data_IF_104773474470
#
_entry.id   IF_104773474470
#
_cell.length_a   1.000
_cell.length_b   1.000
_cell.length_c   1.000
_cell.angle_alpha   90.00
_cell.angle_beta   90.00
_cell.angle_gamma   90.00
#
_symmetry.space_group_name_H-M   'P 1'
#
loop_
_entity.id
_entity.type
_entity.pdbx_description
1 polymer ?
#
# COMPACT_ATOMS: atom_id res chain seq x y z
N UNK A 1 21.37 -33.04 43.99
CA UNK A 1 20.43 -32.60 42.94
C UNK A 1 21.22 -33.57 41.31
N UNK A 2 20.80 -34.28 40.85
CA UNK A 2 21.48 -34.54 39.80
C UNK A 2 20.36 -33.86 38.44
N UNK A 3 20.87 -33.23 37.56
CA UNK A 3 20.90 -32.42 36.39
C UNK A 3 20.88 -33.48 35.04
N UNK A 4 19.52 -34.17 35.19
CA UNK A 4 19.55 -34.95 33.53
C UNK A 4 19.36 -33.79 32.42
N UNK A 5 20.70 -32.78 32.20
CA UNK A 5 21.09 -32.84 30.99
C UNK A 5 20.89 -33.97 29.88
N UNK A 6 20.03 -33.63 29.18
CA UNK A 6 19.36 -34.28 27.81
C UNK A 6 19.87 -33.31 27.22
N UNK A 7 21.29 -33.34 26.53
CA UNK A 7 21.49 -32.32 25.60
C UNK A 7 21.25 -33.19 24.18
N UNK A 8 19.88 -32.79 23.73
CA UNK A 8 19.69 -33.29 22.56
C UNK A 8 20.59 -32.09 21.33
N UNK A 9 21.46 -32.91 20.56
CA UNK A 9 22.45 -32.35 19.65
C UNK A 9 21.91 -31.92 18.76
N UNK A 10 20.05 -32.37 18.37
CA UNK A 10 19.70 -31.55 17.03
C UNK A 10 19.04 -30.31 17.35
N UNK A 11 19.21 -29.76 18.32
CA UNK A 11 18.10 -28.24 19.06
C UNK A 11 19.18 -27.42 19.39
N UNK A 12 20.58 -27.23 20.06
CA UNK A 12 21.39 -26.13 20.44
C UNK A 12 23.13 -26.81 19.53
N UNK A 13 23.12 -26.20 18.70
CA UNK A 13 25.18 -26.50 18.47
C UNK A 13 25.33 -24.87 19.40
N UNK A 14 25.82 -25.27 20.72
CA UNK A 14 26.24 -24.23 21.55
C UNK A 14 27.88 -24.71 21.29
N UNK A 15 28.54 -23.05 21.14
CA UNK A 15 29.61 -23.01 21.24
C UNK A 15 30.24 -22.81 22.90
N UNK A 16 31.23 -23.27 23.20
CA UNK A 16 32.20 -23.14 24.11
C UNK A 16 33.06 -21.83 24.09
N UNK A 17 32.95 -20.99 24.69
CA UNK A 17 34.25 -19.61 24.40
C UNK A 17 35.04 -20.22 25.15
N UNK A 18 36.27 -20.39 24.97
CA UNK A 18 37.34 -21.25 25.34
C UNK A 18 38.22 -20.44 26.61
N UNK A 19 38.02 -18.82 26.29
CA UNK A 19 38.56 -17.50 27.01
C UNK A 19 38.17 -17.91 28.65
N UNK A 20 36.24 -17.54 27.88
CA UNK A 20 35.58 -17.12 29.11
C UNK A 20 34.74 -18.41 30.32
N UNK A 21 34.68 -20.15 29.42
CA UNK A 21 33.85 -20.97 29.30
C UNK A 21 32.27 -20.51 29.09
N UNK A 22 32.21 -19.85 28.67
CA UNK A 22 30.75 -19.35 28.38
C UNK A 22 30.31 -19.87 27.31
N UNK A 23 29.36 -20.59 27.28
CA UNK A 23 27.92 -20.99 26.15
C UNK A 23 27.52 -20.32 25.80
N UNK A 24 27.50 -20.26 24.50
CA UNK A 24 26.75 -19.31 23.50
C UNK A 24 26.14 -20.62 22.56
N UNK A 25 24.46 -20.07 22.93
CA UNK A 25 24.09 -21.09 21.42
C UNK A 25 24.75 -20.28 20.14
N UNK A 26 24.92 -20.91 19.14
CA UNK A 26 24.93 -20.71 17.67
C UNK A 26 23.66 -20.07 17.40
N UNK A 27 23.26 -18.57 17.10
CA UNK A 27 22.14 -18.34 16.61
C UNK A 27 22.10 -18.74 15.58
N UNK A 28 20.95 -19.26 14.87
CA UNK A 28 20.45 -20.03 13.74
C UNK A 28 20.52 -19.04 12.10
N UNK A 29 21.93 -18.09 12.33
CA UNK A 29 21.90 -16.88 11.48
C UNK A 29 20.37 -16.31 11.42
N UNK A 30 20.73 -14.85 10.57
CA UNK A 30 19.36 -14.11 11.16
C UNK A 30 18.97 -14.77 9.56
N UNK A 31 17.42 -14.96 10.23
CA UNK A 31 16.69 -15.64 9.04
C UNK A 31 16.34 -14.32 8.01
N UNK A 32 16.28 -14.70 6.70
CA UNK A 32 15.34 -13.85 5.67
C UNK A 32 14.40 -13.14 6.02
N UNK A 33 13.81 -12.19 5.16
CA UNK A 33 12.43 -11.85 5.56
C UNK A 33 11.54 -12.44 4.55
N UNK A 34 11.96 -13.53 3.59
CA UNK A 34 10.80 -14.71 2.54
C UNK A 34 11.24 -16.15 2.73
N UNK A 35 10.47 -16.74 2.72
CA UNK A 35 10.87 -17.72 2.52
C UNK A 35 10.04 -18.80 1.58
N UNK A 36 10.77 -19.45 0.16
CA UNK A 36 9.84 -19.63 -0.85
C UNK A 36 9.71 -21.50 -0.41
N UNK A 37 8.24 -21.12 -0.20
CA UNK A 37 7.44 -22.37 -0.03
C UNK A 37 7.45 -23.23 -1.47
N UNK A 38 7.39 -22.99 -1.96
CA UNK A 38 7.47 -23.55 -3.35
C UNK A 38 7.94 -22.38 -4.92
N UNK A 39 8.92 -23.34 -5.17
CA UNK A 39 9.90 -22.63 -6.11
C UNK A 39 9.44 -22.21 -7.28
N UNK A 40 9.79 -20.99 -8.71
CA UNK A 40 9.02 -20.62 -9.52
C UNK A 40 9.76 -22.12 -10.61
N UNK A 41 9.12 -22.72 -11.70
CA UNK A 41 9.94 -23.51 -12.59
C UNK A 41 10.23 -22.24 -13.68
N UNK A 42 9.70 -21.15 -13.47
CA UNK A 42 9.60 -19.87 -15.26
C UNK A 42 11.39 -19.74 -15.12
N UNK A 43 11.82 -19.14 -16.18
CA UNK A 43 12.84 -18.54 -16.49
C UNK A 43 12.33 -16.87 -15.58
N UNK A 44 13.74 -16.17 -15.21
CA UNK A 44 13.30 -14.81 -15.45
C UNK A 44 12.85 -13.83 -16.37
N UNK A 45 11.89 -13.41 -16.35
CA UNK A 45 11.64 -12.28 -17.31
C UNK A 45 9.89 -12.92 -18.06
N UNK A 46 9.83 -14.43 -17.80
CA UNK A 46 9.23 -15.02 -18.22
C UNK A 46 7.60 -14.75 -17.57
N UNK A 47 6.48 -14.78 -18.83
CA UNK A 47 5.17 -13.72 -17.93
C UNK A 47 4.25 -14.62 -17.03
N UNK A 48 3.74 -14.47 -16.27
CA UNK A 48 3.10 -14.52 -14.92
C UNK A 48 2.39 -13.12 -14.53
N UNK A 49 1.37 -13.75 -13.36
CA UNK A 49 0.43 -12.98 -12.49
C UNK A 49 0.92 -12.86 -11.19
N UNK A 50 1.67 -11.61 -10.40
CA UNK A 50 1.67 -11.97 -9.22
C UNK A 50 0.36 -11.78 -8.30
N UNK A 51 0.23 -12.61 -7.13
CA UNK A 51 -0.88 -12.44 -6.84
C UNK A 51 -0.57 -12.31 -5.21
N UNK A 52 -0.87 -11.24 -4.40
CA UNK A 52 -0.20 -10.83 -2.95
C UNK A 52 -1.74 -11.07 -2.33
N UNK A 53 -1.21 -12.44 -1.44
CA UNK A 53 -2.26 -13.29 -0.95
C UNK A 53 -2.19 -12.28 0.78
N UNK A 54 -3.12 -12.69 1.88
CA UNK A 54 -3.08 -12.47 3.19
C UNK A 54 -3.98 -11.62 3.63
N UNK A 55 -4.32 -11.54 4.80
CA UNK A 55 -5.26 -10.93 5.59
C UNK A 55 -5.11 -9.42 5.87
N UNK A 56 -6.47 -8.90 6.26
CA UNK A 56 -6.54 -7.07 5.78
C UNK A 56 -5.82 -7.19 7.48
N UNK A 57 -4.67 -5.96 7.40
CA UNK A 57 -3.99 -5.76 8.22
C UNK A 57 -2.66 -6.56 8.67
N UNK A 58 -2.42 -7.55 8.00
CA UNK A 58 -1.32 -8.25 7.36
C UNK A 58 -0.13 -7.82 7.00
N UNK A 59 -0.18 -6.90 6.44
CA UNK A 59 0.94 -6.20 5.51
C UNK A 59 0.94 -6.46 3.71
N UNK A 60 -0.33 -6.97 3.66
CA UNK A 60 -0.32 -6.85 2.02
C UNK A 60 -0.36 -5.86 1.33
N UNK A 61 -0.85 -4.47 1.97
CA UNK A 61 -0.13 -3.00 1.16
C UNK A 61 1.17 -2.88 1.18
N UNK A 62 2.12 -3.34 2.00
CA UNK A 62 3.09 -3.57 1.88
C UNK A 62 3.68 -4.17 0.88
N UNK A 63 3.62 -5.80 0.77
CA UNK A 63 3.96 -6.33 -0.96
C UNK A 63 3.64 -6.00 -1.70
N UNK A 64 2.29 -5.25 -2.15
CA UNK A 64 1.69 -4.70 -3.12
C UNK A 64 2.81 -3.91 -3.74
N UNK A 65 2.69 -2.44 -2.54
CA UNK A 65 3.38 -1.48 -2.43
C UNK A 65 5.12 -1.43 -2.97
N UNK A 66 5.29 -2.53 -2.51
CA UNK A 66 6.62 -3.39 -3.30
C UNK A 66 6.58 -3.52 -4.40
N UNK A 67 6.06 -4.10 -4.96
CA UNK A 67 6.20 -4.66 -6.23
C UNK A 67 5.79 -3.71 -7.20
N UNK A 68 4.86 -2.43 -6.90
CA UNK A 68 4.75 -1.50 -7.84
C UNK A 68 6.25 -0.37 -7.92
N UNK A 69 7.01 -0.22 -6.27
CA UNK A 69 8.48 0.09 -6.46
C UNK A 69 9.42 -0.92 -7.48
N UNK A 70 8.82 -2.41 -7.98
CA UNK A 70 9.81 -3.40 -8.65
C UNK A 70 9.67 -2.63 -9.82
N UNK A 71 8.60 -2.10 -10.15
CA UNK A 71 7.94 -1.52 -11.84
C UNK A 71 6.61 -2.65 -12.26
N UNK A 72 6.34 -3.53 -10.98
CA UNK A 72 5.01 -4.47 -11.42
C UNK A 72 3.87 -3.90 -11.63
N UNK A 73 3.20 -3.87 -12.55
CA UNK A 73 1.59 -3.51 -12.77
C UNK A 73 1.03 -3.89 -12.02
N UNK A 74 -0.06 -3.29 -10.68
CA UNK A 74 -1.15 -3.89 -9.66
C UNK A 74 -2.09 -3.65 -9.99
N UNK A 75 -2.44 -3.62 -11.44
CA UNK A 75 -3.86 -2.92 -11.91
C UNK A 75 -4.46 -1.49 -11.97
N UNK A 76 -5.32 -1.17 -12.02
CA UNK A 76 -5.32 0.43 -12.24
C UNK A 76 -6.09 1.18 -10.75
N UNK A 77 -6.06 2.39 -11.36
CA UNK A 77 -6.78 2.97 -9.98
C UNK A 77 -6.80 2.53 -8.43
N UNK A 78 -5.57 2.25 -7.95
CA UNK A 78 -5.21 1.72 -7.29
C UNK A 78 -5.45 2.77 -6.33
N UNK A 79 -6.10 2.41 -4.99
CA UNK A 79 -5.73 3.07 -3.69
C UNK A 79 -4.60 3.01 -2.66
N UNK A 80 -4.77 3.59 -2.09
CA UNK A 80 -3.80 3.53 -0.61
C UNK A 80 -3.11 2.49 -0.36
N UNK A 81 -4.26 1.57 0.23
CA UNK A 81 -4.06 -0.07 -0.11
C UNK A 81 -3.58 -0.72 -1.21
N UNK A 82 -3.11 -0.20 -2.73
CA UNK A 82 -2.96 -0.54 -3.59
C UNK A 82 -3.66 -1.83 -4.00
N UNK A 83 -5.10 -1.54 -3.95
CA UNK A 83 -5.96 -2.45 -4.19
C UNK A 83 -6.48 -2.18 -5.27
N UNK A 84 -6.95 -3.26 -6.32
CA UNK A 84 -7.30 -2.73 -7.86
C UNK A 84 -8.87 -2.77 -7.58
N UNK A 85 -9.46 -1.68 -7.62
CA UNK A 85 -11.21 -0.89 -7.64
C UNK A 85 -11.89 -2.03 -8.77
N UNK A 86 -11.58 -2.60 -9.74
CA UNK A 86 -12.30 -3.67 -10.17
C UNK A 86 -12.27 -4.97 -9.62
N UNK A 87 -11.08 -5.48 -9.41
CA UNK A 87 -11.26 -6.73 -8.65
C UNK A 87 -12.01 -6.44 -7.32
N UNK A 88 -11.78 -5.99 -6.80
CA UNK A 88 -12.87 -5.19 -5.06
C UNK A 88 -13.77 -5.55 -5.80
N UNK A 89 -14.96 -4.44 -6.80
CA UNK A 89 -15.96 -4.60 -7.43
C UNK A 89 -16.27 -6.25 -7.77
N UNK A 90 -15.32 -6.74 -8.52
CA UNK A 90 -16.36 -8.12 -8.91
C UNK A 90 -16.11 -8.88 -7.63
N UNK A 91 -15.40 -8.84 -6.71
CA UNK A 91 -15.65 -9.44 -5.11
C UNK A 91 -16.76 -9.14 -4.24
N UNK A 92 -16.81 -7.79 -4.62
CA UNK A 92 -18.15 -7.46 -3.68
C UNK A 92 -19.80 -7.57 -4.22
N UNK A 93 -19.64 -7.58 -6.05
CA UNK A 93 -20.67 -8.05 -6.60
C UNK A 93 -20.82 -9.63 -6.44
N UNK A 94 -19.61 -10.37 -6.31
CA UNK A 94 -19.99 -12.06 -7.11
C UNK A 94 -19.64 -11.97 -8.29
N UNK A 95 -19.30 -11.00 -9.52
CA UNK A 95 -19.15 -11.20 -10.70
C UNK A 95 -17.60 -11.88 -10.98
N UNK A 96 -17.49 -13.25 -10.48
CA UNK A 96 -16.24 -13.84 -10.77
C UNK A 96 -16.36 -14.06 -12.11
N UNK A 97 -16.87 -14.09 -13.18
CA UNK A 97 -16.87 -14.80 -14.68
C UNK A 97 -16.33 -13.46 -15.46
N UNK A 98 -16.52 -12.30 -14.81
CA UNK A 98 -16.22 -11.15 -15.45
C UNK A 98 -14.56 -10.96 -15.36
N UNK A 99 -13.91 -12.14 -14.33
CA UNK A 99 -12.98 -11.74 -14.29
C UNK A 99 -11.81 -12.02 -15.31
N UNK A 100 -12.03 -13.57 -15.37
CA UNK A 100 -11.16 -14.05 -16.87
C UNK A 100 -10.89 -12.86 -17.93
N UNK A 101 -11.67 -11.99 -17.99
CA UNK A 101 -11.69 -10.85 -19.48
C UNK A 101 -10.57 -9.84 -18.92
N UNK A 102 -10.46 -9.48 -17.75
CA UNK A 102 -9.56 -8.32 -16.96
C UNK A 102 -8.53 -9.06 -17.27
N UNK A 103 -8.37 -10.31 -16.11
CA UNK A 103 -7.04 -11.22 -16.72
C UNK A 103 -6.02 -11.30 -17.91
N UNK A 104 -7.04 -12.06 -18.87
CA UNK A 104 -7.13 -11.97 -20.19
C UNK A 104 -6.56 -10.35 -20.97
N UNK A 105 -7.12 -9.29 -20.69
CA UNK A 105 -6.25 -8.32 -20.81
C UNK A 105 -5.02 -7.78 -20.66
N UNK A 106 -5.06 -8.12 -19.59
CA UNK A 106 -3.86 -7.61 -18.81
C UNK A 106 -2.54 -8.52 -18.89
N UNK A 107 -3.01 -9.93 -19.77
CA UNK A 107 -1.80 -10.52 -19.79
C UNK A 107 -1.69 -10.35 -21.72
N UNK A 108 -2.40 -9.87 -21.82
CA UNK A 108 -2.11 -9.51 -23.54
C UNK A 108 -0.97 -7.81 -23.22
N UNK A 109 -1.19 -7.28 -22.19
CA UNK A 109 -0.57 -5.42 -21.93
C UNK A 109 0.40 -5.64 -21.30
N UNK A 110 0.79 -6.73 -20.56
CA UNK A 110 1.91 -7.23 -19.33
C UNK A 110 2.64 -8.06 -19.49
N UNK A 111 3.97 -8.15 -19.59
CA UNK A 111 4.51 -9.22 -19.22
C UNK A 111 4.52 -10.31 -17.84
N UNK A 112 4.26 -8.78 -16.99
CA UNK A 112 4.14 -9.24 -15.37
C UNK A 112 3.27 -7.99 -14.98
N UNK A 113 1.97 -9.28 -14.68
CA UNK A 113 1.04 -7.93 -13.58
C UNK A 113 1.05 -8.42 -12.07
N UNK A 114 0.26 -7.85 -11.93
CA UNK A 114 -0.40 -8.77 -10.52
C UNK A 114 -1.76 -7.87 -9.65
N UNK A 115 -2.60 -8.43 -8.40
CA UNK A 115 -3.30 -7.71 -8.44
C UNK A 115 -2.88 -8.17 -6.63
N UNK A 116 -3.94 -7.16 -5.79
CA UNK A 116 -3.98 -7.83 -3.93
C UNK A 116 -5.60 -7.21 -3.87
N UNK A 117 -5.94 -8.08 -3.25
CA UNK A 117 -7.19 -7.55 -2.61
C UNK A 117 -7.09 -8.77 -1.41
N UNK A 118 -7.13 -7.83 -0.24
CA UNK A 118 -7.42 -9.13 1.17
C UNK A 118 -8.44 -10.73 1.07
N UNK A 119 -9.40 -10.01 0.90
CA UNK A 119 -11.10 -10.50 0.99
C UNK A 119 -10.88 -11.79 -0.44
N UNK A 120 -10.05 -11.25 -1.67
CA UNK A 120 -9.93 -12.17 -2.42
C UNK A 120 -9.51 -13.62 -1.80
N UNK A 121 -8.45 -13.23 -0.86
CA UNK A 121 -7.26 -14.70 -0.67
C UNK A 121 -8.51 -15.38 0.18
N UNK A 122 -10.22 -15.59 0.49
CA UNK A 122 -11.12 -16.39 0.52
C UNK A 122 -11.36 -17.20 -0.46
N UNK A 123 -11.61 -16.62 -1.60
CA UNK A 123 -12.20 -17.32 -2.74
C UNK A 123 -11.40 -17.28 -3.84
N UNK A 124 -9.92 -17.46 -3.55
CA UNK A 124 -8.82 -17.46 -4.36
C UNK A 124 -9.42 -19.04 -5.25
N UNK A 125 -10.15 -20.12 -5.14
CA UNK A 125 -10.76 -20.86 -6.25
C UNK A 125 -10.99 -20.26 -7.00
N UNK A 126 -11.83 -19.74 -7.00
CA UNK A 126 -12.67 -18.65 -8.37
C UNK A 126 -11.81 -17.90 -9.18
N UNK A 127 -10.96 -17.21 -8.71
CA UNK A 127 -9.90 -16.74 -9.53
C UNK A 127 -8.39 -17.48 -9.73
N UNK A 128 -8.38 -18.46 -9.05
CA UNK A 128 -7.42 -19.47 -10.00
C UNK A 128 -7.13 -19.50 -11.10
N UNK A 129 -7.99 -20.31 -11.65
CA UNK A 129 -8.25 -20.56 -13.07
C UNK A 129 -8.21 -20.25 -13.97
N UNK A 130 -8.32 -18.37 -13.85
CA UNK A 130 -8.08 -17.42 -14.86
C UNK A 130 -6.63 -16.76 -15.05
N UNK A 131 -5.86 -17.34 -14.40
CA UNK A 131 -4.66 -16.61 -13.97
C UNK A 131 -3.45 -17.47 -14.86
N UNK A 132 -2.39 -16.88 -15.58
CA UNK A 132 -1.59 -17.22 -16.27
C UNK A 132 -0.74 -17.07 -15.17
N UNK A 133 0.11 -18.19 -15.28
CA UNK A 133 1.29 -18.49 -13.99
C UNK A 133 1.42 -18.04 -13.15
N UNK A 134 0.06 -18.01 -11.93
CA UNK A 134 -0.16 -17.27 -10.97
C UNK A 134 0.91 -18.06 -9.95
N UNK A 135 1.74 -16.60 -9.47
CA UNK A 135 3.28 -16.68 -8.54
C UNK A 135 2.11 -15.80 -7.27
N UNK A 136 2.01 -16.65 -6.08
CA UNK A 136 1.31 -16.55 -4.72
C UNK A 136 2.53 -15.72 -3.85
N UNK A 137 2.68 -14.67 -3.58
CA UNK A 137 2.92 -13.59 -2.56
C UNK A 137 2.31 -14.18 -1.08
N UNK A 138 2.73 -14.91 -0.11
CA UNK A 138 1.46 -15.15 0.97
C UNK A 138 2.46 -14.03 2.86
N UNK A 139 1.44 -12.64 2.76
CA UNK A 139 2.37 -11.49 3.57
C UNK A 139 1.91 -12.64 5.32
N UNK A 140 2.51 -13.39 5.80
CA UNK A 140 2.37 -13.47 6.98
C UNK A 140 2.65 -12.48 8.36
N UNK A 141 1.60 -12.09 9.02
CA UNK A 141 2.02 -11.48 10.03
C UNK A 141 1.72 -11.54 11.81
N UNK A 142 2.35 -11.82 12.82
CA UNK A 142 2.26 -12.05 13.91
C UNK A 142 0.96 -12.22 14.13
N UNK A 143 -0.44 -12.84 14.29
CA UNK A 143 -1.65 -13.17 14.43
C UNK A 143 -2.16 -11.74 15.72
N UNK A 144 -1.48 -11.31 16.80
CA UNK A 144 -1.71 -10.41 18.23
C UNK A 144 -1.26 -8.63 17.04
N UNK A 145 -0.39 -9.03 16.73
CA UNK A 145 -0.30 -7.30 15.80
C UNK A 145 -1.32 -7.49 14.85
N UNK A 146 -1.34 -8.19 14.46
CA UNK A 146 -2.96 -7.83 13.32
C UNK A 146 -4.17 -7.63 14.27
N UNK A 147 -4.64 -8.58 15.13
CA UNK A 147 -5.46 -8.44 16.26
C UNK A 147 -5.39 -7.02 16.91
N UNK A 148 -4.62 -6.38 17.29
CA UNK A 148 -4.21 -4.64 17.77
C UNK A 148 -4.61 -3.98 16.73
N UNK A 149 -3.71 -4.08 15.71
CA UNK A 149 -4.40 -2.86 14.49
C UNK A 149 -5.45 -3.05 13.65
N UNK A 150 -6.38 -4.06 14.11
CA UNK A 150 -8.02 -4.48 13.59
C UNK A 150 -8.80 -3.59 14.50
N UNK A 151 -8.27 -4.25 15.93
CA UNK A 151 -9.44 -3.25 17.28
C UNK A 151 -8.89 -1.60 16.80
N UNK A 152 -7.72 -1.30 16.89
CA UNK A 152 -7.34 0.00 16.98
C UNK A 152 -8.19 1.09 15.80
N UNK A 153 -8.88 0.15 14.61
CA UNK A 153 -9.69 0.73 13.72
C UNK A 153 -10.70 0.86 12.97
N UNK A 154 -10.83 -0.32 13.45
CA UNK A 154 -12.67 -1.09 13.98
C UNK A 154 -13.23 -0.96 15.11
N UNK A 155 -12.35 -1.37 15.83
CA UNK A 155 -12.93 -1.57 17.45
C UNK A 155 -12.91 -2.94 17.76
N UNK A 156 -13.60 -3.64 18.61
CA UNK A 156 -14.26 -4.55 18.63
C UNK A 156 -13.29 -5.54 19.79
N UNK A 157 -13.39 -7.32 20.07
CA UNK A 157 -12.64 -7.65 20.96
C UNK A 157 -10.94 -8.35 20.55
N UNK A 158 -9.94 -7.95 21.46
CA UNK A 158 -8.74 -8.85 20.46
C UNK A 158 -8.88 -10.13 20.66
N UNK A 159 -8.97 -11.08 21.58
CA UNK A 159 -9.43 -12.03 21.65
C UNK A 159 -10.03 -12.70 19.86
N UNK A 160 -11.28 -12.73 19.66
CA UNK A 160 -11.98 -12.83 18.57
C UNK A 160 -11.40 -12.52 17.72
N UNK A 161 -10.61 -11.24 17.71
CA UNK A 161 -9.51 -10.86 15.89
C UNK A 161 -8.44 -11.37 15.48
N UNK A 162 -7.67 -12.04 17.11
CA UNK A 162 -6.81 -13.05 16.85
C UNK A 162 -7.02 -14.29 16.49
N UNK A 163 -8.34 -14.72 16.60
CA UNK A 163 -8.99 -15.91 16.06
C UNK A 163 -9.73 -16.56 14.81
N UNK A 164 -9.37 -15.13 14.12
CA UNK A 164 -10.19 -14.49 12.91
C UNK A 164 -9.02 -14.38 12.36
N UNK A 165 -8.28 -13.96 12.34
CA UNK A 165 -6.61 -14.16 12.25
C UNK A 165 -6.23 -15.32 11.24
N UNK A 166 -6.05 -16.48 12.69
CA UNK A 166 -5.55 -17.77 12.51
C UNK A 166 -6.17 -18.48 11.46
N UNK A 167 -7.72 -18.16 11.53
CA UNK A 167 -8.80 -18.97 10.71
C UNK A 167 -8.79 -18.61 9.59
N UNK A 168 -8.45 -17.66 9.09
CA UNK A 168 -8.12 -16.49 8.00
C UNK A 168 -6.77 -17.10 7.54
N UNK A 169 -5.78 -17.35 8.34
CA UNK A 169 -4.41 -18.14 7.19
C UNK A 169 -4.26 -19.47 7.57
N UNK A 170 -5.11 -19.81 7.76
CA UNK A 170 -5.24 -21.76 7.69
C UNK A 170 -6.51 -21.49 6.68
N UNK A 171 -7.01 -20.85 6.22
CA UNK A 171 -8.01 -21.12 5.06
C UNK A 171 -6.93 -20.50 3.71
N UNK A 172 -5.88 -19.86 3.82
CA UNK A 172 -5.43 -19.35 2.84
C UNK A 172 -4.31 -20.76 2.58
N UNK A 173 -4.02 -21.38 3.76
CA UNK A 173 -2.86 -22.52 4.02
C UNK A 173 -3.57 -23.42 2.76
N UNK A 174 -5.10 -23.64 3.12
CA UNK A 174 -6.12 -24.94 2.28
C UNK A 174 -5.93 -24.67 1.32
N UNK A 175 -5.77 -23.12 0.80
CA UNK A 175 -5.92 -22.90 -0.58
C UNK A 175 -4.57 -23.17 -1.24
N UNK A 176 -3.38 -23.08 -0.55
CA UNK A 176 -2.15 -22.81 -0.99
C UNK A 176 -1.81 -24.50 -1.47
N UNK A 177 -2.28 -25.45 -0.26
CA UNK A 177 -1.80 -26.89 -0.19
C UNK A 177 -2.99 -27.60 -1.77
N UNK A 178 -3.82 -27.10 -2.09
CA UNK A 178 -4.62 -27.78 -3.12
C UNK A 178 -4.16 -27.27 -4.22
N UNK A 179 -3.55 -26.88 -4.92
CA UNK A 179 -2.61 -25.81 -6.24
C UNK A 179 -1.16 -26.31 -6.67
N UNK A 180 -0.93 -26.90 -7.82
CA UNK A 180 0.46 -26.38 -8.33
C UNK A 180 1.00 -25.13 -9.25
N UNK A 181 1.03 -24.13 -7.52
CA UNK A 181 1.71 -22.96 -8.60
C UNK A 181 2.90 -22.84 -7.34
N UNK A 182 3.94 -21.49 -7.78
CA UNK A 182 5.15 -21.04 -6.64
C UNK A 182 4.08 -19.99 -5.69
N UNK A 183 4.82 -19.90 -4.78
CA UNK A 183 4.54 -19.86 -3.45
C UNK A 183 5.79 -19.27 -2.50
N UNK A 184 5.86 -17.89 -2.52
CA UNK A 184 6.59 -16.97 -1.41
C UNK A 184 6.11 -16.71 -0.34
N UNK A 185 6.93 -17.06 0.87
CA UNK A 185 5.74 -16.84 2.43
C UNK A 185 6.44 -15.09 2.46
N UNK A 186 5.86 -14.39 3.11
CA UNK A 186 6.85 -13.02 3.18
C UNK A 186 6.22 -12.55 4.64
N UNK A 187 7.55 -12.49 5.82
CA UNK A 187 7.18 -12.60 6.93
C UNK A 187 6.92 -10.89 7.19
N UNK A 188 6.09 -10.01 7.63
CA UNK A 188 5.83 -8.58 7.65
C UNK A 188 7.12 -8.46 8.78
N UNK A 189 7.26 -8.77 9.93
CA UNK A 189 8.05 -8.34 10.38
C UNK A 189 9.53 -7.98 10.38
N UNK A 190 9.94 -9.56 9.86
CA UNK A 190 11.11 -9.55 9.40
C UNK A 190 11.43 -8.54 8.10
N UNK A 191 10.46 -8.28 7.25
CA UNK A 191 10.55 -7.40 5.85
C UNK A 191 10.54 -5.69 6.54
N UNK A 192 10.09 -5.83 7.49
CA UNK A 192 10.26 -4.11 8.05
C UNK A 192 11.50 -4.18 8.84
N UNK A 193 12.10 -4.87 9.37
CA UNK A 193 13.57 -4.90 9.83
C UNK A 193 14.55 -4.67 8.73
N UNK A 194 14.47 -5.37 7.99
CA UNK A 194 15.46 -5.49 6.86
C UNK A 194 14.57 -5.95 5.43
N UNK A 195 14.69 -4.46 4.89
CA UNK A 195 13.76 -3.79 3.77
C UNK A 195 14.16 -4.07 2.27
N UNK A 196 15.20 -3.88 2.10
CA UNK A 196 15.74 -4.15 1.25
C UNK A 196 16.36 -5.58 0.45
N UNK A 197 16.35 -6.38 1.55
CA UNK A 197 16.37 -7.97 1.72
C UNK A 197 15.51 -8.45 1.25
N UNK A 198 14.21 -8.14 1.38
CA UNK A 198 12.95 -8.71 1.34
C UNK A 198 12.49 -7.83 -0.10
N UNK A 199 12.91 -6.36 -0.39
CA UNK A 199 12.45 -6.36 -1.53
C UNK A 199 13.18 -7.34 -2.76
N UNK A 200 14.22 -7.25 -2.25
CA UNK A 200 15.33 -7.82 -3.32
C UNK A 200 15.07 -9.75 -3.48
N UNK A 201 14.44 -10.32 -2.17
CA UNK A 201 14.09 -11.65 -2.11
C UNK A 201 12.80 -12.07 -3.15
N UNK A 202 11.97 -10.88 -3.06
CA UNK A 202 10.49 -10.62 -3.69
C UNK A 202 11.11 -10.77 -5.13
N UNK A 203 11.67 -9.71 -5.40
CA UNK A 203 12.34 -9.65 -7.28
C UNK A 203 12.68 -10.98 -7.44
N UNK A 204 13.39 -11.34 -6.82
CA UNK A 204 14.54 -12.95 -7.08
C UNK A 204 13.40 -14.19 -7.29
N UNK A 205 12.53 -13.88 -6.29
CA UNK A 205 10.84 -14.98 -6.35
C UNK A 205 10.71 -14.61 -8.03
N UNK A 206 10.10 -13.42 -8.37
CA UNK A 206 9.70 -12.87 -9.71
C UNK A 206 10.49 -13.24 -10.61
N UNK A 207 11.65 -13.20 -10.77
CA UNK A 207 12.80 -13.43 -11.34
C UNK A 207 12.58 -11.77 -12.31
N UNK A 208 12.38 -11.24 -11.82
CA UNK A 208 13.16 -9.71 -11.85
C UNK A 208 14.34 -9.33 -11.91
N UNK A 209 14.93 -8.69 -12.50
CA UNK A 209 16.41 -8.06 -12.58
C UNK A 209 16.07 -6.86 -12.34
N UNK A 210 16.43 -6.69 -11.18
CA UNK A 210 16.42 -5.40 -10.60
C UNK A 210 17.32 -4.67 -10.08
N UNK A 211 18.10 -3.39 -10.21
CA UNK A 211 18.77 -2.82 -10.15
C UNK A 211 19.21 -2.15 -8.16
N UNK A 212 20.03 -2.01 -8.01
CA UNK A 212 19.88 -1.05 -6.38
C UNK A 212 19.03 -0.54 -6.56
N UNK A 213 19.00 1.19 -7.56
CA UNK A 213 17.71 1.75 -7.08
C UNK A 213 15.84 1.69 -7.52
N UNK A 214 16.16 0.49 -8.36
CA UNK A 214 15.40 -0.28 -8.21
C UNK A 214 14.54 -1.22 -7.25
N UNK A 215 15.79 -2.04 -6.21
CA UNK A 215 15.36 -2.42 -5.01
C UNK A 215 15.11 -1.14 -3.54
N UNK A 216 15.93 -0.09 -3.91
CA UNK A 216 15.59 0.81 -3.35
C UNK A 216 14.37 1.70 -3.10
N UNK A 217 13.87 1.90 -4.23
CA UNK A 217 12.92 2.28 -4.26
C UNK A 217 11.37 1.57 -4.27
N UNK A 218 11.63 0.09 -4.12
CA UNK A 218 10.90 -0.97 -3.30
C UNK A 218 11.00 -0.91 -2.30
N UNK A 219 11.58 -1.02 -1.34
CA UNK A 219 12.41 -0.85 -0.11
C UNK A 219 11.91 0.36 0.87
N UNK A 220 11.59 1.54 0.06
CA UNK A 220 11.06 2.52 0.47
C UNK A 220 9.69 2.60 0.79
N UNK A 221 8.69 1.67 0.02
CA UNK A 221 7.57 1.06 0.35
C UNK A 221 7.19 0.54 1.78
N UNK A 222 8.00 0.23 2.21
CA UNK A 222 8.42 -0.80 3.48
C UNK A 222 8.97 0.20 4.71
N UNK A 223 7.76 1.04 5.30
CA UNK A 223 7.60 2.00 6.58
C UNK A 223 7.97 1.74 7.79
N UNK A 224 7.12 0.11 7.78
CA UNK A 224 7.70 -0.21 9.25
C UNK A 224 6.43 0.31 10.40
N UNK A 225 6.15 0.33 11.36
CA UNK A 225 5.26 0.95 12.55
C UNK A 225 3.29 0.46 12.20
N UNK A 226 2.82 -0.52 11.01
CA UNK A 226 1.78 -0.39 10.58
C UNK A 226 1.40 1.21 9.85
N UNK A 227 1.91 1.59 9.42
CA UNK A 227 1.90 2.77 8.57
C UNK A 227 1.33 3.00 7.05
N UNK A 228 1.88 1.85 7.18
CA UNK A 228 1.06 0.48 5.36
C UNK A 228 1.22 1.22 4.25
N UNK A 229 0.81 2.90 4.22
CA UNK A 229 0.07 3.36 3.09
C UNK A 229 1.10 4.71 2.21
N UNK A 230 2.37 4.26 1.99
CA UNK A 230 2.60 4.80 1.28
C UNK A 230 2.52 5.04 0.29
N UNK A 231 2.34 6.42 -0.93
CA UNK A 231 2.54 6.40 -1.91
C UNK A 231 3.95 6.26 -2.79
N UNK A 232 4.30 5.89 -3.87
CA UNK A 232 5.28 5.77 -4.33
C UNK A 232 5.95 7.31 -4.07
N UNK A 233 7.07 7.21 -4.18
CA UNK A 233 8.27 8.20 -3.97
C UNK A 233 7.74 9.46 -4.51
N UNK A 234 7.72 9.51 -6.00
CA UNK A 234 7.12 10.27 -7.08
C UNK A 234 5.76 10.34 -6.87
N UNK A 235 4.95 10.01 -5.67
CA UNK A 235 3.52 10.11 -5.56
C UNK A 235 3.30 10.63 -4.16
N UNK A 236 4.67 11.03 -3.73
CA UNK A 236 4.29 11.21 -2.18
C UNK A 236 3.62 12.56 -2.07
N UNK A 237 2.64 12.40 -1.16
CA UNK A 237 1.97 14.01 -0.56
C UNK A 237 1.84 13.79 1.12
N UNK A 238 1.69 14.95 2.04
CA UNK A 238 1.02 15.13 3.16
C UNK A 238 0.66 16.49 2.99
N UNK A 239 -0.15 16.77 4.04
CA UNK A 239 -0.48 17.74 4.49
C UNK A 239 -1.10 18.18 5.84
N UNK A 240 -0.73 19.19 6.61
CA UNK A 240 -0.92 19.46 8.01
C UNK A 240 -1.77 20.90 8.11
N UNK A 241 -2.72 21.32 8.65
CA UNK A 241 -3.43 22.30 8.87
C UNK A 241 -2.41 23.42 9.66
N UNK A 242 -2.17 24.31 8.97
CA UNK A 242 -1.05 25.64 9.31
C UNK A 242 -1.79 26.74 9.62
N UNK A 243 -1.28 27.98 10.14
CA UNK A 243 -1.59 29.59 10.54
C UNK A 243 -1.63 29.60 8.70
N UNK A 244 -2.56 30.42 8.11
CA UNK A 244 -3.07 31.10 7.02
C UNK A 244 -2.32 32.42 6.11
N UNK A 245 -0.97 32.62 7.31
CA UNK A 245 0.22 33.83 6.85
C UNK A 245 0.78 33.19 6.26
N UNK A 246 1.10 32.14 6.08
CA UNK A 246 2.29 31.89 5.28
C UNK A 246 1.62 31.59 3.72
N UNK A 247 0.63 31.77 3.32
CA UNK A 247 0.15 31.53 2.03
C UNK A 247 0.40 32.71 1.45
N UNK A 248 0.88 32.29 0.33
CA UNK A 248 1.28 33.43 -0.58
C UNK A 248 0.53 34.30 -1.54
N UNK A 249 0.91 34.53 -2.92
CA UNK A 249 -0.22 35.48 -3.43
C UNK A 249 -1.27 34.12 -3.94
N UNK A 250 -2.37 34.99 -4.33
CA UNK A 250 -3.60 33.79 -4.35
C UNK A 250 -3.74 33.83 -6.39
N UNK A 251 -4.09 32.77 -6.10
CA UNK A 251 -3.45 31.80 -7.63
C UNK A 251 -5.26 32.70 -8.36
N UNK A 252 -4.95 33.39 -9.19
CA UNK A 252 -6.85 34.44 -10.00
C UNK A 252 -6.82 33.31 -11.04
N UNK A 253 -6.32 32.16 -11.26
CA UNK A 253 -6.57 31.04 -12.28
C UNK A 253 -8.41 29.96 -11.47
N UNK A 254 -9.38 30.47 -12.64
CA UNK A 254 -10.70 30.15 -12.35
C UNK A 254 -10.54 28.39 -12.11
N UNK A 255 -11.02 27.77 -11.08
CA UNK A 255 -11.45 26.69 -10.83
C UNK A 255 -11.51 25.92 -12.56
N UNK A 256 -10.51 24.85 -12.61
CA UNK A 256 -10.52 23.70 -14.03
C UNK A 256 -11.74 22.91 -13.67
N UNK A 257 -12.06 22.28 -14.78
CA UNK A 257 -13.00 20.74 -15.09
C UNK A 257 -12.46 20.03 -14.63
N UNK A 258 -12.78 18.87 -14.00
CA UNK A 258 -12.92 17.26 -14.18
C UNK A 258 -12.62 16.79 -15.53
N UNK A 259 -11.54 16.22 -15.52
CA UNK A 259 -12.17 15.24 -17.03
C UNK A 259 -13.26 13.74 -17.15
N UNK A 260 -13.59 13.64 -17.33
CA UNK A 260 -14.21 12.72 -17.65
C UNK A 260 -13.72 11.45 -17.04
N UNK A 261 -14.76 11.02 -16.14
CA UNK A 261 -14.50 9.64 -14.88
C UNK A 261 -13.90 10.27 -13.93
N UNK A 262 -13.10 11.29 -13.80
CA UNK A 262 -12.35 11.78 -12.92
C UNK A 262 -13.03 11.93 -11.73
N UNK A 263 -12.71 11.40 -10.27
CA UNK A 263 -13.46 12.32 -9.21
C UNK A 263 -14.86 11.51 -9.32
N UNK A 264 -15.49 10.25 -9.52
CA UNK A 264 -16.90 9.75 -9.63
C UNK A 264 -17.73 10.33 -8.20
N UNK A 265 -17.25 9.93 -7.17
CA UNK A 265 -18.14 10.40 -5.92
C UNK A 265 -17.77 11.88 -6.03
N UNK A 266 -18.83 12.90 -6.13
CA UNK A 266 -18.74 13.97 -5.69
C UNK A 266 -18.11 15.32 -6.88
N UNK A 267 -18.10 14.65 -8.16
CA UNK A 267 -18.18 15.24 -9.24
C UNK A 267 -18.52 16.66 -9.20
N UNK A 268 -19.56 16.89 -9.28
CA UNK A 268 -20.38 18.45 -8.88
C UNK A 268 -19.94 19.36 -7.89
N UNK A 269 -19.03 18.79 -6.88
CA UNK A 269 -18.70 19.05 -6.02
C UNK A 269 -16.85 19.97 -6.16
N UNK A 270 -16.39 19.32 -6.73
CA UNK A 270 -15.24 19.33 -7.36
C UNK A 270 -14.59 20.52 -7.64
N UNK A 271 -13.45 21.37 -6.92
CA UNK A 271 -12.90 22.49 -7.79
C UNK A 271 -11.63 22.10 -7.80
N UNK A 272 -10.81 22.34 -9.10
CA UNK A 272 -9.68 21.70 -9.84
C UNK A 272 -8.97 23.17 -9.62
N UNK A 273 -7.64 23.02 -9.62
CA UNK A 273 -6.19 23.93 -9.88
C UNK A 273 -5.22 23.38 -10.60
N UNK A 274 -5.20 23.80 -11.60
CA UNK A 274 -3.85 23.52 -12.01
C UNK A 274 -2.19 23.77 -11.35
N UNK A 275 -1.15 23.43 -11.66
CA UNK A 275 -0.23 24.09 -11.16
C UNK A 275 0.30 25.63 -12.07
N UNK A 276 1.05 26.41 -11.33
CA UNK A 276 1.35 27.62 -11.61
C UNK A 276 2.59 27.34 -12.95
N UNK A 277 2.95 28.34 -13.91
CA UNK A 277 4.15 28.36 -14.56
C UNK A 277 5.20 27.70 -14.02
N UNK A 278 5.92 27.07 -14.34
CA UNK A 278 6.94 26.47 -13.26
C UNK A 278 6.58 25.18 -12.36
N UNK A 279 5.59 24.79 -12.00
CA UNK A 279 5.19 23.85 -11.14
C UNK A 279 4.80 24.44 -9.86
N UNK A 280 4.19 23.09 -9.44
CA UNK A 280 4.58 23.27 -7.62
C UNK A 280 5.37 22.78 -6.91
N UNK A 281 6.25 23.93 -6.15
CA UNK A 281 7.10 23.20 -5.11
C UNK A 281 6.89 22.02 -4.27
N UNK A 282 8.23 21.64 -3.79
CA UNK A 282 8.06 20.61 -3.12
C UNK A 282 7.43 20.81 -1.69
N UNK A 283 7.14 21.59 -1.42
CA UNK A 283 6.64 22.47 -0.23
C UNK A 283 6.00 23.54 -0.12
N UNK A 284 4.37 23.55 0.08
CA UNK A 284 4.08 24.90 -0.80
C UNK A 284 2.77 24.97 0.60
N UNK A 285 2.18 26.17 1.05
CA UNK A 285 1.32 26.20 1.40
C UNK A 285 0.14 26.67 1.14
N UNK A 286 -0.90 25.59 1.02
CA UNK A 286 -2.61 25.53 0.53
C UNK A 286 -3.65 26.45 1.03
N UNK A 287 -3.96 27.40 0.64
CA UNK A 287 -5.31 27.94 1.77
C UNK A 287 -6.39 28.14 0.58
N UNK A 288 -7.82 27.97 1.18
CA UNK A 288 -9.11 27.80 0.23
C UNK A 288 -10.52 28.43 0.84
N UNK A 289 -11.23 28.90 0.14
CA UNK A 289 -12.62 29.25 1.11
C UNK A 289 -13.85 29.07 -0.22
N UNK A 290 -14.52 28.28 0.45
CA UNK A 290 -15.77 27.86 0.09
C UNK A 290 -16.95 28.68 0.11
N UNK A 291 -18.07 28.33 -0.57
CA UNK A 291 -18.81 28.98 -1.42
C UNK A 291 -20.06 29.42 -0.79
N UNK A 292 -20.17 28.79 0.55
CA UNK A 292 -21.44 28.63 1.19
C UNK A 292 -21.11 29.23 2.55
N UNK A 293 -19.51 29.80 2.47
CA UNK A 293 -19.16 30.74 3.79
C UNK A 293 -17.88 30.56 3.97
N UNK A 294 -17.44 30.53 5.02
CA UNK A 294 -16.44 29.85 5.87
C UNK A 294 -16.60 28.15 6.12
N UNK A 295 -15.11 27.49 6.19
CA UNK A 295 -15.49 26.33 6.68
C UNK A 295 -15.71 26.02 8.16
N UNK A 296 -16.54 25.16 8.85
CA UNK A 296 -16.67 24.69 10.00
C UNK A 296 -15.49 23.94 10.78
N UNK A 297 -15.43 24.62 12.16
CA UNK A 297 -14.15 23.03 12.91
C UNK A 297 -14.70 22.36 12.94
N UNK A 298 -14.76 21.04 12.28
CA UNK A 298 -14.68 19.71 12.02
C UNK A 298 -15.22 19.50 10.84
N UNK A 299 -15.50 20.21 10.01
CA UNK A 299 -15.38 19.83 8.28
C UNK A 299 -14.13 19.15 7.77
N UNK A 300 -15.00 18.29 7.06
CA UNK A 300 -13.14 17.41 6.20
C UNK A 300 -13.41 17.83 4.76
N UNK A 301 -12.72 17.73 4.24
CA UNK A 301 -11.95 17.87 2.91
C UNK A 301 -11.47 17.33 2.46
N UNK A 302 -11.27 16.63 1.11
CA UNK A 302 -10.80 15.60 0.30
C UNK A 302 -9.65 16.41 -0.48
N UNK A 303 -8.23 16.53 -0.69
CA UNK A 303 -7.50 16.92 -1.25
C UNK A 303 -6.88 15.62 -2.22
N UNK A 304 -7.37 16.06 -3.45
CA UNK A 304 -6.33 15.10 -4.76
C UNK A 304 -5.53 15.92 -5.17
N UNK A 305 -4.28 14.84 -5.29
CA UNK A 305 -3.39 15.16 -5.99
C UNK A 305 -3.04 14.68 -7.18
N UNK A 306 -2.25 15.52 -8.81
CA UNK A 306 -2.46 14.39 -10.03
C UNK A 306 -1.55 14.90 -10.33
N UNK A 307 -0.44 13.55 -10.52
CA UNK A 307 0.91 13.52 -11.05
C UNK A 307 0.75 13.22 -12.16
N UNK A 308 -0.25 12.32 -12.83
CA UNK A 308 -0.01 11.93 -14.03
C UNK A 308 -1.10 12.39 -15.18
N UNK A 309 -1.98 13.13 -14.88
CA UNK A 309 -2.88 13.73 -15.73
C UNK A 309 -3.89 13.02 -15.42
N UNK A 310 -4.22 12.81 -14.51
CA UNK A 310 -5.70 12.20 -13.99
C UNK A 310 -5.54 12.14 -12.64
N UNK A 311 -6.75 12.22 -11.61
CA UNK A 311 -7.11 11.90 -10.44
C UNK A 311 -7.19 11.12 -10.02
N UNK A 312 -6.41 10.05 -9.36
CA UNK A 312 -7.04 8.53 -8.63
C UNK A 312 -7.10 8.90 -7.21
N UNK A 313 -8.11 7.55 -6.72
CA UNK A 313 -8.27 6.92 -5.68
C UNK A 313 -7.17 7.04 -4.63
N UNK A 314 -6.22 6.68 -5.06
CA UNK A 314 -5.08 6.48 -4.04
C UNK A 314 -4.14 7.95 -3.86
N UNK A 315 -4.65 9.10 -4.90
CA UNK A 315 -3.73 10.25 -4.42
C UNK A 315 -4.42 11.00 -3.86
N UNK A 316 -5.32 10.69 -2.81
CA UNK A 316 -6.21 12.04 -2.31
C UNK A 316 -5.80 12.13 -1.03
N UNK A 317 -5.94 13.00 -0.04
CA UNK A 317 -5.88 13.05 1.37
C UNK A 317 -7.37 13.57 1.96
N UNK A 318 -8.06 12.62 3.55
CA UNK A 318 -8.44 13.54 3.84
C UNK A 318 -8.61 14.44 4.77
N UNK A 319 -8.36 15.43 4.76
CA UNK A 319 -8.06 16.40 6.45
C UNK A 319 -9.07 17.34 6.66
N UNK A 320 -9.55 17.09 8.08
CA UNK A 320 -10.57 17.69 9.07
C UNK A 320 -9.68 19.31 9.08
N UNK A 321 -10.70 20.26 9.04
CA UNK A 321 -10.50 21.55 9.11
C UNK A 321 -11.21 22.22 10.33
N UNK A 322 -9.45 22.66 10.97
CA UNK A 322 -10.04 22.84 12.30
C UNK A 322 -10.49 24.97 12.56
N UNK A 323 -9.67 25.16 11.21
CA UNK A 323 -10.13 26.71 11.17
C UNK A 323 -11.19 27.60 9.71
N UNK A 324 -11.41 28.40 10.73
CA UNK A 324 -12.28 28.83 9.31
C UNK A 324 -11.84 29.46 8.48
N UNK A 325 -10.24 29.61 8.14
CA UNK A 325 -9.75 29.37 7.09
C UNK A 325 -8.98 28.87 6.87
N UNK A 326 -8.62 27.73 6.42
CA UNK A 326 -8.08 26.38 6.17
C UNK A 326 -6.63 27.36 5.58
N UNK A 327 -5.51 26.79 5.55
CA UNK A 327 -4.24 26.36 5.55
C UNK A 327 -3.84 25.52 5.46
N UNK A 328 -3.26 24.74 4.64
CA UNK A 328 -2.19 23.31 4.81
C UNK A 328 -1.08 23.49 4.13
N UNK A 329 -0.18 23.62 4.76
CA UNK A 329 1.36 23.30 4.83
C UNK A 329 1.66 22.06 4.01
N UNK A 330 1.56 21.82 2.54
CA UNK A 330 1.64 20.55 1.69
C UNK A 330 3.26 20.05 1.59
N UNK A 331 3.28 19.19 1.47
CA UNK A 331 4.29 18.28 1.14
C UNK A 331 4.25 17.49 0.16
N UNK A 332 4.97 17.82 -1.28
CA UNK A 332 4.65 16.61 -2.59
C UNK A 332 6.00 16.47 -3.03
N UNK A 333 5.59 15.28 -3.82
CA UNK A 333 6.94 14.85 -4.88
C UNK A 333 6.66 15.87 -5.76
N UNK A 334 8.26 16.01 -7.12
CA UNK A 334 8.17 16.95 -8.09
C UNK A 334 7.21 16.49 -8.97
N UNK A 335 6.48 17.65 -9.84
CA UNK A 335 5.56 16.84 -11.02
C UNK A 335 4.22 16.62 -10.29
N UNK A 336 3.70 17.49 -9.38
CA UNK A 336 2.10 17.32 -8.94
C UNK A 336 1.61 18.60 -10.12
N UNK A 337 0.45 18.08 -11.08
CA UNK A 337 0.52 19.32 -12.26
C UNK A 337 -0.96 19.70 -11.87
N UNK A 338 -2.04 19.19 -11.20
CA UNK A 338 -3.35 19.38 -10.61
C UNK A 338 -3.63 19.17 -9.07
N UNK A 339 -4.14 19.99 -8.30
CA UNK A 339 -4.94 19.55 -6.76
C UNK A 339 -6.59 19.59 -7.23
N UNK A 340 -7.45 18.69 -7.01
CA UNK A 340 -8.64 19.13 -6.48
C UNK A 340 -9.23 19.06 -5.37
N UNK A 341 -9.81 20.12 -4.68
CA UNK A 341 -10.50 20.37 -3.43
C UNK A 341 -12.21 19.45 -3.13
N UNK A 342 -12.18 18.51 -2.89
CA UNK A 342 -13.54 18.37 -2.75
C UNK A 342 -14.16 18.28 -1.13
N UNK A 343 -14.86 19.42 -0.50
CA UNK A 343 -15.66 19.26 0.38
C UNK A 343 -16.47 18.52 0.79
N UNK A 344 -16.41 17.66 2.10
CA UNK A 344 -17.44 16.55 2.08
C UNK A 344 -19.48 16.86 2.57
N UNK A 345 -19.07 18.28 2.72
CA UNK A 345 -20.60 19.27 2.99
C UNK A 345 -20.96 18.97 1.68
N UNK A 346 -22.30 18.43 1.29
CA UNK A 346 -23.07 18.55 -0.04
C UNK A 346 -23.31 19.91 -0.60
N UNK A 347 -23.34 21.22 0.11
CA UNK A 347 -23.68 22.44 -0.38
C UNK A 347 -22.45 23.23 -0.31
N UNK A 348 -21.20 22.48 -0.47
CA UNK A 348 -20.22 23.42 -0.77
C UNK A 348 -19.13 23.06 -1.54
N UNK A 349 -18.48 23.85 -2.21
CA UNK A 349 -17.47 24.01 -2.69
C UNK A 349 -16.25 25.04 -3.18
N UNK A 350 -14.97 24.80 -3.01
CA UNK A 350 -13.85 25.48 -3.08
C UNK A 350 -14.35 26.72 -3.74
N UNK A 351 -13.90 27.99 -3.93
CA UNK A 351 -13.80 29.09 -4.95
C UNK A 351 -12.64 29.70 -5.21
N UNK A 352 -12.04 29.40 -4.39
CA UNK A 352 -10.42 30.42 -4.23
C UNK A 352 -9.75 29.31 -3.64
N UNK A 353 -8.37 29.51 -4.79
CA UNK A 353 -6.63 28.97 -3.32
C UNK A 353 -5.95 29.92 -3.67
N UNK A 354 -5.03 30.03 -2.62
CA UNK A 354 -3.92 30.75 -2.24
C UNK A 354 -2.78 29.68 -2.25
N UNK A 355 -1.64 30.40 -2.85
CA UNK A 355 -0.10 28.73 -3.00
C UNK A 355 0.51 29.96 -2.23
N UNK A 356 1.96 29.34 -1.66
CA UNK A 356 3.10 30.34 -1.06
C UNK A 356 3.63 29.23 -1.06
N UNK A 357 5.37 29.49 -1.25
CA UNK A 357 6.70 28.61 -0.48
C UNK A 357 6.20 28.62 0.75
N UNK A 358 6.80 27.42 1.80
CA UNK A 358 6.56 27.55 2.87
C UNK A 358 8.11 27.82 3.35
N UNK A 359 8.10 28.70 4.19
CA UNK A 359 8.97 29.47 4.73
C UNK A 359 10.09 28.78 5.66
#
# INVERSE_FOLDING_TARGET
MSVNAVSNPAYSSTVLDAGTGRRTVLGTGRKGACAVLRPTRLAPGAPRTAVVLGIARGGTSMVAGTLRGLGVNMGDDLGFNHEDARVQQIVNRQEFDTFAGIAKARDAEHGLWGFKFPEASTVMDRFHPSLRNPHYLFVLRHPLARGQSAVKRTGGDLGASVVDALKSYEGIFAFLDGIDAPVLLVNYEQATEDREIAAAEIAAFLGIEATPERIGRAASMITGQGDGYVNLPEHAFYAAECAAGDAGGELAVPPGSLGAGEIGYAAGRASVWAAPEGGFPSAFVLAFALDDGRPRAGDAVRLYYDYEGSFHAGHRLLVEVASTTPAFRIEAASGLKRIAIVPMNEKSRATSVRFGTAG
#
